data_IF_851414206360
#
_entry.id   IF_851414206360
#
_cell.length_a   1.000
_cell.length_b   1.000
_cell.length_c   1.000
_cell.angle_alpha   90.00
_cell.angle_beta   90.00
_cell.angle_gamma   90.00
#
_symmetry.space_group_name_H-M   'P 1'
#
loop_
_entity.id
_entity.type
_entity.pdbx_description
1 polymer ?
#
# COMPACT_ATOMS: atom_id res chain seq x y z
N UNK A 1 9.62 -3.76 -12.30
CA UNK A 1 8.41 -3.36 -12.91
C UNK A 1 8.38 -2.11 -13.10
N UNK A 2 7.97 -1.49 -13.96
CA UNK A 2 8.43 0.15 -14.22
C UNK A 2 6.68 0.65 -12.86
N UNK A 3 6.79 2.09 -12.53
CA UNK A 3 5.51 2.73 -12.01
C UNK A 3 4.68 2.85 -13.14
N UNK A 4 3.44 2.11 -12.40
CA UNK A 4 2.62 2.61 -13.54
C UNK A 4 1.89 4.17 -13.69
N UNK A 5 2.32 4.40 -14.73
CA UNK A 5 2.30 6.23 -15.11
C UNK A 5 0.68 6.81 -14.44
N UNK A 6 -0.54 6.51 -14.28
CA UNK A 6 -1.28 7.19 -14.05
C UNK A 6 -1.44 7.23 -12.80
N UNK A 7 -1.93 5.89 -11.74
CA UNK A 7 -2.36 5.98 -10.75
C UNK A 7 -0.77 6.23 -9.59
N UNK A 8 0.28 5.31 -9.90
CA UNK A 8 1.31 5.08 -9.10
C UNK A 8 1.37 6.31 -8.52
N UNK A 9 2.16 6.56 -10.06
CA UNK A 9 3.38 7.85 -10.33
C UNK A 9 2.60 9.24 -9.10
N UNK A 10 1.42 9.34 -9.37
CA UNK A 10 0.99 10.13 -8.39
C UNK A 10 0.77 10.47 -7.28
N UNK A 11 0.59 9.72 -6.55
CA UNK A 11 0.68 8.53 -5.56
C UNK A 11 2.24 8.52 -5.40
N UNK A 12 3.43 8.14 -6.14
CA UNK A 12 4.83 8.69 -5.71
C UNK A 12 4.87 10.09 -5.69
N UNK A 13 4.81 10.98 -6.45
CA UNK A 13 5.20 12.20 -6.25
C UNK A 13 4.50 13.08 -5.48
N UNK A 14 2.81 13.00 -4.67
CA UNK A 14 2.77 13.48 -3.68
C UNK A 14 3.23 13.00 -2.92
N UNK A 15 3.60 11.70 -2.43
CA UNK A 15 4.64 11.44 -1.18
C UNK A 15 6.06 11.56 -1.09
N UNK A 16 6.77 12.26 -2.61
CA UNK A 16 8.06 12.83 -2.35
C UNK A 16 7.83 14.39 -2.24
N UNK A 17 6.58 14.83 -2.94
CA UNK A 17 6.30 16.68 -2.57
C UNK A 17 6.08 16.39 -0.85
N UNK A 18 5.56 15.44 -0.15
CA UNK A 18 4.83 15.91 1.54
C UNK A 18 6.40 15.34 2.08
N UNK A 19 7.11 14.98 1.43
CA UNK A 19 8.46 14.12 2.18
C UNK A 19 8.92 15.80 2.15
N UNK A 20 9.08 16.23 0.90
CA UNK A 20 10.56 17.25 0.95
C UNK A 20 9.69 18.79 1.38
N UNK A 21 8.55 18.83 1.18
CA UNK A 21 7.41 20.01 2.02
C UNK A 21 7.37 20.31 3.30
N UNK A 22 7.14 19.19 3.84
CA UNK A 22 7.12 18.45 5.54
C UNK A 22 6.10 19.01 5.88
N UNK A 23 4.59 19.51 4.74
CA UNK A 23 3.52 19.14 5.35
C UNK A 23 2.59 17.72 4.91
N UNK A 24 2.51 17.54 5.85
CA UNK A 24 1.57 15.96 5.78
C UNK A 24 0.48 16.10 5.79
N UNK A 25 -0.58 17.60 5.89
CA UNK A 25 -2.06 17.56 6.19
C UNK A 25 -2.03 17.80 4.35
N UNK A 26 -1.87 18.61 3.69
CA UNK A 26 -2.04 19.07 2.11
C UNK A 26 -1.08 17.93 1.35
N UNK A 27 -1.77 17.66 0.30
CA UNK A 27 -1.12 16.61 -0.19
C UNK A 27 -0.85 17.85 -1.26
N UNK A 28 0.65 17.94 -2.10
CA UNK A 28 0.72 18.52 -3.12
C UNK A 28 1.32 17.48 -4.49
N UNK A 29 0.66 18.52 -5.34
CA UNK A 29 1.44 17.34 -6.83
C UNK A 29 2.02 18.68 -7.42
N UNK A 30 3.27 18.47 -8.28
CA UNK A 30 3.55 19.91 -9.02
C UNK A 30 3.72 21.18 -8.14
N UNK A 31 4.27 21.10 -6.80
CA UNK A 31 3.96 21.70 -5.77
C UNK A 31 3.01 23.08 -5.57
N UNK A 32 1.92 22.49 -6.33
CA UNK A 32 0.66 23.18 -6.01
C UNK A 32 -0.43 21.90 -5.26
N UNK A 33 -1.15 22.53 -3.77
CA UNK A 33 -2.02 21.79 -3.52
C UNK A 33 -3.22 20.92 -4.54
N UNK A 34 -3.20 19.41 -3.93
CA UNK A 34 -4.24 18.94 -5.06
C UNK A 34 -5.54 18.99 -4.62
N UNK A 35 -6.24 19.56 -5.31
CA UNK A 35 -7.47 20.28 -5.18
C UNK A 35 -8.74 18.80 -5.61
N UNK A 36 -8.18 18.31 -7.11
CA UNK A 36 -8.92 17.69 -7.43
C UNK A 36 -9.04 16.05 -7.08
N UNK A 37 -7.54 15.38 -6.54
CA UNK A 37 -8.37 14.17 -6.23
C UNK A 37 -7.94 13.96 -4.81
N UNK A 38 -8.71 14.43 -4.08
CA UNK A 38 -8.79 14.25 -2.65
C UNK A 38 -9.12 12.77 -1.99
N UNK A 39 -8.02 12.22 -1.88
CA UNK A 39 -7.37 10.34 -1.17
C UNK A 39 -7.17 10.82 -0.11
N UNK A 40 -8.07 9.78 1.04
CA UNK A 40 -7.09 9.95 2.26
C UNK A 40 -5.76 10.15 2.53
N UNK A 41 -4.78 10.69 3.62
CA UNK A 41 -3.64 10.51 2.90
C UNK A 41 -2.88 9.49 4.00
N UNK A 42 -3.57 8.62 4.48
CA UNK A 42 -3.19 7.53 5.09
C UNK A 42 -2.42 6.65 3.86
N UNK A 43 -2.70 6.48 2.72
CA UNK A 43 -1.48 5.86 1.96
C UNK A 43 -0.29 6.68 1.59
N UNK A 44 -0.80 7.82 1.52
CA UNK A 44 1.14 8.59 1.13
C UNK A 44 2.11 8.83 2.50
N UNK A 45 1.20 9.19 3.87
CA UNK A 45 1.96 8.72 4.89
C UNK A 45 2.49 7.33 5.18
N UNK A 46 2.08 6.52 4.73
CA UNK A 46 2.48 4.88 4.73
C UNK A 46 3.52 5.15 3.68
N UNK A 47 3.56 5.33 2.54
CA UNK A 47 4.26 5.96 1.11
C UNK A 47 5.44 6.37 2.00
N UNK A 48 5.62 7.67 2.64
CA UNK A 48 6.47 8.76 3.22
C UNK A 48 7.25 8.02 4.25
N UNK A 49 6.78 7.44 5.04
CA UNK A 49 7.43 6.75 6.01
C UNK A 49 7.99 5.18 5.46
N UNK A 50 7.79 4.62 4.66
CA UNK A 50 8.65 3.91 3.64
C UNK A 50 9.82 4.25 3.37
N UNK A 51 9.48 5.49 2.37
CA UNK A 51 10.66 6.04 1.66
C UNK A 51 11.67 6.78 3.02
N UNK A 52 11.03 7.24 4.16
CA UNK A 52 12.14 7.07 5.15
C UNK A 52 13.30 6.30 5.67
N UNK A 53 12.73 5.18 5.49
CA UNK A 53 13.11 3.94 6.25
C UNK A 53 14.06 3.30 5.24
N UNK A 54 13.58 3.23 3.91
CA UNK A 54 14.45 2.37 2.93
C UNK A 54 14.82 3.32 1.81
N UNK A 55 14.64 4.34 1.78
CA UNK A 55 15.23 5.56 0.68
C UNK A 55 14.41 5.58 -0.54
N UNK A 56 14.09 6.40 -1.67
CA UNK A 56 13.86 6.87 -2.41
C UNK A 56 13.88 5.83 -3.98
N UNK A 57 13.12 4.69 -3.59
CA UNK A 57 13.38 3.61 -4.02
C UNK A 57 11.67 3.02 -4.83
N UNK A 58 11.64 2.69 -6.06
CA UNK A 58 10.17 2.12 -6.24
C UNK A 58 9.70 0.86 -5.45
N UNK A 59 10.50 0.15 -4.41
CA UNK A 59 10.15 -0.97 -3.83
C UNK A 59 9.80 0.20 -2.26
N UNK A 60 9.89 1.60 -2.07
CA UNK A 60 9.56 1.96 -1.05
C UNK A 60 8.08 2.46 -1.01
N UNK A 61 7.73 2.94 -2.47
CA UNK A 61 6.19 3.00 -2.76
C UNK A 61 5.51 2.06 -2.73
N UNK A 62 5.99 0.87 -3.23
CA UNK A 62 5.44 -0.23 -3.11
C UNK A 62 4.79 -1.25 -1.44
N UNK A 63 5.88 -0.59 -0.94
CA UNK A 63 5.89 -1.60 0.48
C UNK A 63 5.04 -1.53 1.10
N UNK A 64 3.92 -0.24 1.42
CA UNK A 64 3.11 -0.17 1.98
C UNK A 64 1.56 -1.37 1.35
N UNK A 65 1.65 -1.48 -0.06
CA UNK A 65 0.88 -2.00 -0.85
C UNK A 65 1.18 -4.06 -0.25
N UNK A 66 2.61 -3.84 -0.30
CA UNK A 66 2.81 -5.13 -0.10
C UNK A 66 2.35 -6.04 1.37
N UNK A 67 2.73 -5.05 2.36
CA UNK A 67 2.30 -4.92 3.79
C UNK A 67 1.03 -5.26 4.25
N UNK A 68 -0.05 -4.35 3.37
CA UNK A 68 -0.89 -4.23 3.76
C UNK A 68 -1.52 -6.02 2.57
N UNK A 69 -1.43 -6.25 1.78
CA UNK A 69 -1.63 -7.84 1.12
C UNK A 69 -0.86 -9.21 2.40
N UNK A 70 0.35 -8.67 2.74
CA UNK A 70 0.49 -9.83 3.34
C UNK A 70 -0.62 -9.50 5.17
N UNK A 71 -0.75 -9.11 5.16
CA UNK A 71 -1.72 -8.38 6.28
C UNK A 71 -2.88 -9.10 6.64
N UNK A 72 -3.45 -8.79 5.37
CA UNK A 72 -4.85 -9.31 5.14
C UNK A 72 -4.94 -11.02 4.80
N UNK A 73 -3.82 -11.04 4.44
CA UNK A 73 -3.28 -13.17 4.23
C UNK A 73 -3.66 -13.51 5.39
N UNK A 74 -2.50 -12.81 6.25
CA UNK A 74 -2.51 -13.18 7.22
C UNK A 74 -3.71 -13.07 8.72
N UNK A 75 -4.49 -12.43 8.31
CA UNK A 75 -5.78 -11.83 8.85
C UNK A 75 -7.11 -13.20 8.45
N UNK A 76 -6.89 -13.43 7.35
CA UNK A 76 -7.48 -14.43 6.75
C UNK A 76 -7.26 -15.84 7.19
N UNK A 77 -5.76 -15.81 6.96
CA UNK A 77 -5.45 -17.59 8.01
C UNK A 77 -6.14 -17.78 9.11
N UNK A 78 -5.78 -16.36 10.37
CA UNK A 78 -6.67 -16.51 11.62
C UNK A 78 -7.39 -16.89 11.58
N UNK A 79 -8.75 -16.20 10.69
CA UNK A 79 -9.75 -15.93 10.71
C UNK A 79 -10.34 -17.15 10.91
N UNK A 80 -9.80 -17.69 9.32
CA UNK A 80 -10.42 -19.14 9.19
C UNK A 80 -10.33 -20.68 9.56
N UNK A 81 -8.60 -19.95 10.08
CA UNK A 81 -8.24 -21.27 11.72
C UNK A 81 -9.06 -21.01 12.53
N UNK A 82 -9.62 -19.80 12.91
CA UNK A 82 -10.68 -19.59 14.06
C UNK A 82 -11.96 -20.19 14.02
N UNK A 83 -12.46 -20.20 13.27
CA UNK A 83 -13.91 -20.35 12.70
C UNK A 83 -13.71 -22.66 12.86
N UNK A 84 -12.72 -22.94 11.66
CA UNK A 84 -12.90 -24.45 11.71
C UNK A 84 -11.65 -24.96 12.56
N UNK A 85 -10.91 -24.52 13.39
CA UNK A 85 -10.06 -25.30 14.29
C UNK A 85 -9.24 -25.95 13.30
N UNK A 86 -8.84 -25.95 12.31
CA UNK A 86 -8.16 -27.21 11.31
C UNK A 86 -6.65 -25.93 10.38
N UNK A 87 -6.15 -26.32 10.15
CA UNK A 87 -5.13 -25.49 9.83
C UNK A 87 -4.80 -25.71 8.04
N UNK A 88 -5.71 -26.99 7.43
CA UNK A 88 -6.10 -27.03 6.34
C UNK A 88 -6.56 -26.17 5.19
N UNK A 89 -8.26 -25.69 6.15
CA UNK A 89 -8.76 -25.01 5.65
C UNK A 89 -8.34 -23.80 5.36
N UNK A 90 -6.91 -23.33 6.53
CA UNK A 90 -6.72 -22.07 6.69
C UNK A 90 -5.56 -21.50 5.77
N UNK A 91 -4.90 -22.84 5.57
CA UNK A 91 -3.88 -23.29 4.25
C UNK A 91 -4.64 -22.99 3.15
N UNK A 92 -5.60 -23.85 2.60
CA UNK A 92 -6.29 -23.82 1.65
C UNK A 92 -7.36 -22.30 1.17
N UNK A 93 -7.56 -21.55 2.20
CA UNK A 93 -8.51 -20.48 2.17
C UNK A 93 -7.20 -19.31 1.70
N UNK A 94 -6.20 -19.00 2.27
CA UNK A 94 -5.43 -18.61 2.25
C UNK A 94 -4.43 -18.47 1.26
N UNK A 95 -4.01 -19.65 0.34
CA UNK A 95 -3.36 -19.89 -0.67
C UNK A 95 -4.37 -19.77 -2.00
N UNK A 96 -6.02 -19.31 -1.41
CA UNK A 96 -6.57 -19.38 -2.70
C UNK A 96 -6.53 -18.04 -3.13
N UNK A 97 -7.23 -17.16 -1.83
CA UNK A 97 -6.53 -15.66 -2.02
C UNK A 97 -5.17 -15.26 -2.89
N UNK A 98 -4.16 -15.83 -2.29
CA UNK A 98 -2.87 -15.24 -2.81
C UNK A 98 -2.67 -15.55 -4.16
N UNK A 99 -3.37 -16.78 -4.71
CA UNK A 99 -3.33 -17.25 -6.00
C UNK A 99 -4.45 -16.61 -6.87
N UNK A 100 -5.21 -15.33 -6.33
CA UNK A 100 -6.10 -15.49 -7.06
C UNK A 100 -5.33 -13.38 -7.70
N UNK A 101 -5.78 -13.34 -9.13
CA UNK A 101 -5.00 -12.44 -9.95
C UNK A 101 -5.56 -10.82 -9.47
N UNK A 102 -6.81 -10.84 -8.93
CA UNK A 102 -7.15 -9.74 -8.50
C UNK A 102 -6.69 -8.80 -7.33
N UNK A 103 -6.00 -10.02 -6.26
CA UNK A 103 -5.43 -9.37 -4.74
C UNK A 103 -4.16 -8.67 -5.19
N UNK A 104 -3.04 -8.91 -5.86
CA UNK A 104 -1.65 -7.91 -6.20
C UNK A 104 -2.32 -6.94 -7.50
N UNK A 105 -3.06 -6.14 -7.24
CA UNK A 105 -3.74 -5.30 -7.75
C UNK A 105 -3.21 -3.79 -7.81
#
# INVERSE_FOLDING_TARGET
MPIRLWDESRNAVNAIEMLQNGDYIIRSYENKPETWNLKPPLLTWLQVIAMHVVGLNEIAIRLPSILASMSSLFILFLWTFRLTKSYAFAFLGAGILATSAGFYG
#
